data_IF_630500476273
#
_entry.id   IF_630500476273
#
_cell.length_a   1.000
_cell.length_b   1.000
_cell.length_c   1.000
_cell.angle_alpha   90.00
_cell.angle_beta   90.00
_cell.angle_gamma   90.00
#
_symmetry.space_group_name_H-M   'P 1'
#
loop_
_entity.id
_entity.type
_entity.pdbx_description
1 polymer ?
#
# COMPACT_ATOMS: atom_id res chain seq x y z
N UNK A 1 -4.23 12.71 29.59
CA UNK A 1 -2.64 12.45 29.72
C UNK A 1 -3.07 10.80 29.86
N UNK A 2 -2.78 10.24 29.06
CA UNK A 2 -2.99 8.93 29.10
C UNK A 2 -2.04 7.92 29.19
N UNK A 3 -1.98 7.70 30.60
CA UNK A 3 -0.95 7.27 31.12
C UNK A 3 -0.59 5.72 30.59
N UNK A 4 0.88 5.58 30.04
CA UNK A 4 1.72 4.83 29.27
C UNK A 4 1.89 3.10 29.76
N UNK A 5 1.10 3.26 31.16
CA UNK A 5 0.39 1.75 32.20
C UNK A 5 -0.36 1.27 31.41
N UNK A 6 -1.28 2.38 31.06
CA UNK A 6 -2.64 1.41 30.25
C UNK A 6 -2.97 0.62 28.99
N UNK A 7 -1.73 1.11 28.11
CA UNK A 7 -1.57 0.65 26.73
C UNK A 7 -1.27 -0.54 26.25
N UNK A 8 -2.63 -1.07 25.88
CA UNK A 8 -2.64 -2.78 25.64
C UNK A 8 -2.13 -3.15 24.34
N UNK A 9 -1.13 -2.97 23.58
CA UNK A 9 -0.48 -3.28 22.85
C UNK A 9 -1.69 -4.57 21.76
N UNK A 10 -1.66 -4.02 20.38
CA UNK A 10 -3.08 -4.83 19.50
C UNK A 10 -4.53 -4.37 20.18
N UNK A 11 -4.72 -4.15 20.86
CA UNK A 11 -6.24 -4.03 21.66
C UNK A 11 -6.60 -2.75 21.12
N UNK A 12 -5.51 -1.51 21.81
CA UNK A 12 -5.39 0.18 21.60
C UNK A 12 -5.11 0.27 19.95
N UNK A 13 -5.84 1.41 19.54
CA UNK A 13 -5.57 1.66 18.40
C UNK A 13 -4.13 2.41 18.76
N UNK A 14 -2.89 1.52 17.84
CA UNK A 14 -1.84 3.04 17.96
C UNK A 14 -2.58 3.86 16.61
N UNK A 15 -1.73 5.43 17.13
CA UNK A 15 -2.09 6.62 16.33
C UNK A 15 -0.44 6.64 15.40
N UNK A 16 -0.95 5.73 13.93
CA UNK A 16 -0.38 5.77 12.96
C UNK A 16 -1.03 6.53 11.45
N UNK A 17 -2.36 7.22 12.25
CA UNK A 17 -3.37 7.38 10.76
C UNK A 17 -2.69 8.22 9.66
N UNK A 18 -1.77 8.77 10.43
CA UNK A 18 -0.56 10.43 9.72
C UNK A 18 -0.12 9.68 8.61
N UNK A 19 0.54 8.71 8.91
CA UNK A 19 1.88 7.69 8.08
C UNK A 19 1.47 5.93 7.45
N UNK A 20 -0.17 6.10 7.07
CA UNK A 20 -1.06 5.12 6.64
C UNK A 20 -0.15 4.55 5.48
N UNK A 21 0.12 5.73 4.20
CA UNK A 21 0.67 5.72 3.22
C UNK A 21 2.30 4.99 3.54
N UNK A 22 2.84 5.14 4.60
CA UNK A 22 4.29 4.40 4.60
C UNK A 22 4.12 3.49 4.63
N UNK A 23 3.25 3.08 5.84
CA UNK A 23 2.95 1.16 5.78
C UNK A 23 3.10 0.50 4.60
N UNK A 24 2.83 1.19 3.83
CA UNK A 24 2.26 0.28 2.62
C UNK A 24 3.67 -0.23 1.93
N UNK A 25 4.88 0.55 1.83
CA UNK A 25 6.17 0.48 1.79
C UNK A 25 6.94 -1.17 2.57
N UNK A 26 7.10 -1.53 3.35
CA UNK A 26 7.35 -2.76 4.22
C UNK A 26 6.60 -3.38 3.71
N UNK A 27 4.96 -3.38 3.79
CA UNK A 27 4.16 -3.93 3.25
C UNK A 27 4.12 -5.44 2.22
N UNK A 28 4.36 -4.15 1.57
CA UNK A 28 4.93 -4.46 -0.26
C UNK A 28 6.36 -5.07 -0.19
N UNK A 29 7.27 -4.97 0.47
CA UNK A 29 8.43 -5.33 0.91
C UNK A 29 8.32 -7.05 1.05
N UNK A 30 7.52 -6.81 2.28
CA UNK A 30 7.58 -8.03 3.36
C UNK A 30 6.66 -9.43 2.04
N UNK A 31 5.60 -8.86 1.70
CA UNK A 31 4.91 -9.35 0.53
C UNK A 31 5.72 -10.12 -0.76
N UNK A 32 6.33 -9.17 -1.24
CA UNK A 32 7.33 -9.80 -2.16
C UNK A 32 8.39 -10.34 -1.51
N UNK A 33 8.96 -10.16 -0.87
CA UNK A 33 10.27 -11.32 0.35
C UNK A 33 9.62 -12.79 0.30
N UNK A 34 8.79 -12.89 0.83
CA UNK A 34 7.56 -14.15 1.05
C UNK A 34 7.42 -14.83 -0.52
N UNK A 35 6.89 -14.21 -1.20
CA UNK A 35 6.33 -14.61 -2.40
C UNK A 35 8.06 -15.14 -3.54
N UNK A 36 8.59 -14.14 -3.23
CA UNK A 36 9.60 -14.54 -4.19
C UNK A 36 10.79 -15.94 -3.59
N UNK A 37 10.28 -15.62 -2.26
CA UNK A 37 11.24 -17.15 -1.64
C UNK A 37 10.77 -18.23 -1.97
N UNK A 38 8.96 -18.41 -2.12
CA UNK A 38 8.55 -20.26 -2.67
C UNK A 38 8.98 -19.92 -4.16
N UNK A 39 8.95 -18.62 -4.80
CA UNK A 39 8.24 -18.80 -6.01
C UNK A 39 9.96 -19.04 -6.95
N UNK A 40 10.82 -18.41 -6.72
CA UNK A 40 12.14 -18.37 -7.54
C UNK A 40 13.42 -19.63 -7.25
N UNK A 41 13.61 -20.20 -8.17
CA UNK A 41 14.05 -21.68 -8.45
C UNK A 41 15.59 -21.53 -7.93
N UNK A 42 16.01 -19.98 -7.87
CA UNK A 42 17.46 -19.79 -7.21
C UNK A 42 17.57 -18.88 -7.11
N UNK A 43 18.18 -18.49 -6.00
CA UNK A 43 18.58 -16.72 -5.32
C UNK A 43 19.22 -16.08 -5.69
N UNK A 44 19.80 -16.63 -6.64
CA UNK A 44 20.90 -15.10 -7.30
C UNK A 44 20.23 -14.23 -7.93
N UNK A 45 18.84 -14.43 -8.47
CA UNK A 45 18.61 -13.25 -8.76
C UNK A 45 17.50 -12.76 -7.50
N UNK A 46 17.12 -13.33 -6.31
CA UNK A 46 16.18 -12.87 -5.67
C UNK A 46 16.35 -11.47 -4.86
N UNK A 47 17.34 -10.81 -4.37
CA UNK A 47 16.98 -9.17 -3.74
C UNK A 47 16.65 -8.47 -5.33
N UNK A 48 17.06 -8.59 -6.00
CA UNK A 48 16.58 -7.81 -7.42
C UNK A 48 15.10 -8.61 -7.89
N UNK A 49 14.73 -9.32 -7.36
CA UNK A 49 13.25 -9.91 -8.23
C UNK A 49 12.36 -9.26 -6.59
N UNK A 50 12.39 -9.18 -5.54
CA UNK A 50 12.13 -8.63 -4.75
C UNK A 50 11.73 -7.08 -4.49
N UNK A 51 13.01 -6.35 -5.13
CA UNK A 51 12.64 -4.90 -5.17
C UNK A 51 11.79 -4.83 -6.59
N UNK A 52 12.10 -5.72 -7.75
CA UNK A 52 11.54 -5.31 -8.70
C UNK A 52 9.63 -5.18 -8.05
N UNK A 53 9.26 -6.66 -8.12
CA UNK A 53 8.34 -7.10 -7.83
C UNK A 53 7.18 -5.51 -6.12
N UNK A 54 7.96 -5.26 -5.55
CA UNK A 54 8.23 -4.08 -4.67
C UNK A 54 7.80 -2.98 -5.52
N UNK A 55 8.47 -2.31 -6.28
CA UNK A 55 8.31 -1.24 -7.38
C UNK A 55 6.79 -1.59 -8.54
N UNK A 56 6.46 -2.89 -8.33
CA UNK A 56 5.43 -3.28 -9.40
C UNK A 56 3.79 -2.96 -8.10
N UNK A 57 3.82 -3.52 -7.46
CA UNK A 57 3.01 -3.52 -6.36
C UNK A 57 2.84 -1.72 -6.02
N UNK A 58 3.94 -1.14 -5.78
CA UNK A 58 3.43 0.43 -4.63
C UNK A 58 3.32 1.27 -6.60
N UNK A 59 3.52 0.52 -7.63
CA UNK A 59 4.11 1.50 -8.88
C UNK A 59 2.56 1.53 -9.06
N UNK A 60 1.83 0.02 -9.09
CA UNK A 60 0.53 -0.54 -9.66
C UNK A 60 -0.54 0.40 -8.38
N UNK A 61 -0.52 0.11 -7.26
CA UNK A 61 -1.61 0.99 -6.28
C UNK A 61 -1.26 2.30 -6.77
N UNK A 62 -0.67 2.81 -6.58
CA UNK A 62 -0.42 4.43 -7.36
C UNK A 62 -0.96 4.38 -8.88
N UNK A 63 -0.84 3.98 -9.33
CA UNK A 63 -1.33 4.21 -11.04
C UNK A 63 -3.11 3.93 -11.04
N UNK A 64 -3.21 2.83 -9.80
CA UNK A 64 -5.28 2.41 -9.54
C UNK A 64 -5.29 3.55 -8.92
N UNK A 65 -5.07 4.58 -7.90
CA UNK A 65 -5.33 5.65 -6.81
C UNK A 65 -5.34 6.38 -8.20
N UNK A 66 -4.17 7.10 -8.77
CA UNK A 66 -4.50 7.95 -9.77
C UNK A 66 -5.59 8.14 -10.56
N UNK A 67 -5.61 6.46 -11.34
CA UNK A 67 -6.72 6.24 -12.53
C UNK A 67 -8.12 6.85 -11.66
N UNK A 68 -8.27 5.96 -10.61
CA UNK A 68 -9.58 6.52 -9.66
C UNK A 68 -10.15 7.87 -9.18
N UNK A 69 -8.98 8.81 -8.78
CA UNK A 69 -8.94 10.59 -9.14
C UNK A 69 -9.44 10.77 -10.25
N UNK A 70 -8.56 10.57 -11.19
CA UNK A 70 -9.17 11.33 -12.51
C UNK A 70 -10.19 10.63 -13.43
N UNK A 71 -11.04 9.33 -12.87
CA UNK A 71 -12.22 8.82 -13.33
C UNK A 71 -12.88 9.53 -12.40
N UNK A 72 -12.64 10.31 -10.87
CA UNK A 72 -13.94 10.99 -10.03
C UNK A 72 -13.95 12.00 -10.63
N UNK A 73 -13.08 12.77 -10.26
CA UNK A 73 -12.97 13.97 -10.29
C UNK A 73 -12.86 14.80 -11.99
N UNK A 74 -12.80 14.06 -12.63
CA UNK A 74 -13.08 14.56 -14.54
C UNK A 74 -13.69 13.64 -15.51
N UNK A 75 -14.01 12.21 -15.25
CA UNK A 75 -14.63 11.79 -15.84
C UNK A 75 -16.02 11.56 -15.59
N UNK A 76 -16.35 11.72 -13.95
CA UNK A 76 -17.72 11.36 -13.31
C UNK A 76 -18.73 12.63 -13.77
N UNK A 77 -18.31 13.77 -13.65
CA UNK A 77 -18.93 14.94 -13.88
C UNK A 77 -19.71 15.35 -15.49
N UNK A 78 -18.48 14.24 -15.98
CA UNK A 78 -18.98 14.84 -17.87
C UNK A 78 -19.99 13.67 -18.32
N UNK A 79 -20.02 12.38 -17.29
CA UNK A 79 -20.71 11.03 -17.73
C UNK A 79 -22.09 11.32 -17.03
N UNK A 80 -21.79 11.76 -15.62
CA UNK A 80 -22.94 12.02 -14.63
C UNK A 80 -23.85 13.43 -14.77
N UNK A 81 -24.91 13.74 -15.49
CA UNK A 81 -25.63 14.70 -15.34
C UNK A 81 -25.69 15.64 -13.70
N UNK A 82 -25.00 16.07 -13.31
CA UNK A 82 -25.00 16.53 -12.27
C UNK A 82 -26.01 17.40 -12.15
N UNK A 83 -27.67 16.92 -12.02
CA UNK A 83 -28.96 18.21 -12.38
C UNK A 83 -28.42 19.11 -10.59
N UNK A 84 -28.59 20.26 -10.67
CA UNK A 84 -28.70 21.31 -9.45
C UNK A 84 -29.74 21.05 -8.71
#
# INVERSE_FOLDING_TARGET
>A
MDSLLAYTPLLDPINAHRFWWLLLVPLAILISVVYKALRLPSLGRYPRGVAIMTMQVLGGMFLLGAAAYIFVVHLAPIVLPVRP
#
